data_IF_947614259769
#
_entry.id   IF_947614259769
#
_cell.length_a   1.000
_cell.length_b   1.000
_cell.length_c   1.000
_cell.angle_alpha   90.00
_cell.angle_beta   90.00
_cell.angle_gamma   90.00
#
_symmetry.space_group_name_H-M   'P 1'
#
loop_
_entity.id
_entity.type
_entity.pdbx_description
1 polymer ?
#
# COMPACT_ATOMS: atom_id res chain seq x y z
N UNK A 1 -20.15 6.39 -0.97
CA UNK A 1 -19.18 7.90 -0.86
C UNK A 1 -18.37 8.27 -2.57
N UNK A 2 -18.48 7.56 -3.11
CA UNK A 2 -17.24 7.64 -4.10
C UNK A 2 -18.43 8.40 -4.75
N UNK A 3 -19.94 8.07 -4.98
CA UNK A 3 -20.60 8.95 -5.61
C UNK A 3 -20.83 10.47 -5.31
N UNK A 4 -20.76 10.67 -4.37
CA UNK A 4 -20.84 12.09 -3.62
C UNK A 4 -19.30 12.96 -4.28
N UNK A 5 -18.05 12.44 -3.86
CA UNK A 5 -16.94 13.15 -4.56
C UNK A 5 -17.00 13.08 -5.98
N UNK A 6 -17.63 11.89 -6.65
CA UNK A 6 -17.52 12.20 -8.27
C UNK A 6 -18.76 13.15 -8.60
N UNK A 7 -19.96 13.54 -8.14
CA UNK A 7 -20.69 14.54 -8.09
C UNK A 7 -20.22 15.98 -7.88
N UNK A 8 -19.56 16.00 -6.56
CA UNK A 8 -19.09 17.39 -6.14
C UNK A 8 -17.77 17.80 -7.47
N UNK A 9 -17.20 16.48 -8.13
CA UNK A 9 -16.07 17.34 -8.67
C UNK A 9 -16.55 17.50 -10.45
N UNK A 10 -17.33 16.44 -10.80
CA UNK A 10 -17.89 16.13 -12.36
C UNK A 10 -18.78 17.26 -12.40
N UNK A 11 -19.40 17.78 -11.86
CA UNK A 11 -20.38 18.54 -11.94
C UNK A 11 -19.78 19.83 -12.20
N UNK A 12 -19.32 19.99 -11.91
CA UNK A 12 -18.18 21.83 -12.20
C UNK A 12 -17.98 21.73 -13.67
N UNK A 13 -17.47 20.85 -13.59
CA UNK A 13 -16.75 20.40 -15.18
C UNK A 13 -15.70 21.31 -15.74
N UNK A 14 -15.01 21.86 -14.48
CA UNK A 14 -13.43 22.73 -14.66
C UNK A 14 -12.94 21.65 -14.66
N UNK A 15 -13.25 20.01 -13.87
CA UNK A 15 -11.80 18.96 -14.31
C UNK A 15 -12.11 18.21 -15.11
N UNK A 16 -13.29 18.47 -16.03
CA UNK A 16 -12.96 17.63 -16.92
C UNK A 16 -12.05 17.02 -17.87
N UNK A 17 -11.35 16.28 -17.74
CA UNK A 17 -10.08 16.03 -18.69
C UNK A 17 -9.14 15.86 -18.11
N UNK A 18 -9.25 16.17 -16.57
CA UNK A 18 -7.91 16.13 -15.15
C UNK A 18 -8.02 14.94 -15.25
N UNK A 19 -6.79 14.31 -15.46
CA UNK A 19 -6.17 13.03 -14.84
C UNK A 19 -5.92 13.15 -13.30
N UNK A 20 -6.76 12.61 -12.37
CA UNK A 20 -6.82 12.58 -11.30
C UNK A 20 -6.11 11.97 -10.33
N UNK A 21 -5.86 10.29 -11.06
CA UNK A 21 -5.08 9.15 -10.72
C UNK A 21 -4.29 8.49 -11.85
N UNK A 22 -3.25 7.92 -11.23
CA UNK A 22 -2.04 7.17 -12.24
C UNK A 22 -2.83 6.12 -12.73
N UNK A 23 -2.62 5.96 -14.05
CA UNK A 23 -2.89 4.63 -14.68
C UNK A 23 -1.72 3.75 -14.18
N UNK A 24 -2.03 2.62 -14.01
CA UNK A 24 -1.40 1.04 -13.43
C UNK A 24 0.22 1.17 -13.81
N UNK A 25 0.19 1.39 -15.58
CA UNK A 25 1.15 1.08 -16.22
C UNK A 25 2.26 2.37 -15.34
N UNK A 26 1.69 3.72 -15.03
CA UNK A 26 2.59 4.61 -14.70
C UNK A 26 2.98 4.44 -13.36
N UNK A 27 2.33 3.98 -12.62
CA UNK A 27 2.45 4.01 -11.73
C UNK A 27 3.43 2.90 -11.48
N UNK A 28 3.40 1.59 -12.66
CA UNK A 28 4.67 0.34 -12.16
C UNK A 28 6.33 1.15 -12.62
N UNK A 29 5.66 2.40 -13.82
CA UNK A 29 7.12 2.85 -13.94
C UNK A 29 7.87 4.04 -13.46
N UNK A 30 6.90 4.73 -12.78
CA UNK A 30 7.53 5.31 -11.12
C UNK A 30 8.46 4.38 -10.18
N UNK A 31 7.60 3.10 -9.93
CA UNK A 31 8.53 2.48 -8.93
C UNK A 31 9.45 1.78 -10.08
N UNK A 32 9.91 1.09 -10.93
CA UNK A 32 10.84 0.94 -11.64
C UNK A 32 12.12 2.23 -12.18
N UNK A 33 11.43 3.50 -12.34
CA UNK A 33 12.59 4.46 -12.30
C UNK A 33 13.42 4.71 -10.45
N UNK A 34 12.53 4.30 -9.87
CA UNK A 34 13.11 4.35 -8.73
C UNK A 34 13.87 3.24 -8.30
N UNK A 35 14.25 2.31 -9.32
CA UNK A 35 15.26 0.79 -9.25
C UNK A 35 14.59 0.14 -8.65
N UNK A 36 13.45 -0.48 -8.51
CA UNK A 36 12.64 -1.19 -8.21
C UNK A 36 12.32 -2.42 -8.96
N UNK A 37 12.73 -3.71 -8.88
CA UNK A 37 12.17 -4.89 -9.98
C UNK A 37 10.75 -5.20 -9.07
N UNK A 38 9.74 -4.88 -10.25
CA UNK A 38 8.11 -4.83 -10.36
C UNK A 38 7.72 -5.76 -11.20
N UNK A 39 6.95 -7.26 -10.85
CA UNK A 39 6.43 -7.92 -12.21
C UNK A 39 5.10 -7.85 -11.28
N UNK A 40 4.39 -8.58 -12.68
CA UNK A 40 2.40 -8.83 -12.35
C UNK A 40 2.53 -10.35 -12.01
N UNK A 41 1.82 -10.75 -10.81
CA UNK A 41 1.52 -12.13 -10.79
C UNK A 41 -0.07 -12.42 -11.22
N UNK A 42 -0.96 -11.66 -11.24
CA UNK A 42 -2.36 -11.75 -11.47
C UNK A 42 -3.12 -10.86 -11.45
N UNK A 43 -4.22 -10.96 -12.24
CA UNK A 43 -5.10 -9.38 -12.54
C UNK A 43 -4.50 -8.22 -12.07
N UNK A 44 -4.59 -7.48 -11.38
CA UNK A 44 -3.83 -6.11 -10.48
C UNK A 44 -3.02 -6.31 -9.47
N UNK A 45 -2.10 -7.38 -9.13
CA UNK A 45 -1.37 -7.61 -8.30
C UNK A 45 0.03 -7.74 -8.83
N UNK A 46 0.65 -6.96 -8.33
CA UNK A 46 1.99 -6.65 -8.73
C UNK A 46 2.93 -6.83 -6.99
N UNK A 47 4.09 -7.12 -7.43
CA UNK A 47 5.12 -7.96 -6.43
C UNK A 47 6.42 -7.07 -6.95
N UNK A 48 6.58 -6.17 -6.03
CA UNK A 48 8.10 -5.17 -5.69
C UNK A 48 8.94 -6.08 -5.12
N UNK A 49 10.14 -6.03 -5.23
CA UNK A 49 11.04 -7.02 -4.18
C UNK A 49 12.16 -5.07 -4.06
N UNK A 50 11.59 -5.30 -2.57
CA UNK A 50 12.79 -4.50 -1.41
C UNK A 50 13.66 -5.21 -0.60
N UNK A 51 15.06 -4.97 -0.94
CA UNK A 51 15.71 -5.34 0.15
C UNK A 51 15.36 -6.72 0.39
N UNK A 52 14.79 -7.65 -0.47
CA UNK A 52 14.78 -8.94 -0.15
C UNK A 52 12.96 -9.80 0.52
N UNK A 53 12.37 -8.52 0.57
CA UNK A 53 11.17 -8.42 0.77
C UNK A 53 10.36 -8.08 -0.34
N UNK A 54 9.18 -8.94 -0.19
CA UNK A 54 8.31 -8.69 -1.33
C UNK A 54 6.87 -8.67 -0.89
N UNK A 55 6.98 -6.85 -1.34
CA UNK A 55 5.67 -6.17 -1.36
C UNK A 55 4.41 -6.21 -2.13
N UNK A 56 3.61 -6.37 -2.08
CA UNK A 56 2.43 -6.35 -2.99
C UNK A 56 2.16 -5.11 -3.20
N UNK A 57 1.65 -4.96 -4.16
CA UNK A 57 1.40 -3.07 -4.89
C UNK A 57 -0.29 -3.63 -5.66
N UNK A 58 -1.25 -3.37 -5.40
CA UNK A 58 -2.75 -3.35 -5.85
C UNK A 58 -3.30 -1.66 -6.28
N UNK A 59 -3.04 -1.31 -7.31
CA UNK A 59 -3.72 -0.11 -7.91
C UNK A 59 -5.28 -0.72 -8.03
N UNK A 60 -5.96 0.16 -7.12
CA UNK A 60 -7.85 0.37 -7.20
C UNK A 60 -8.42 1.19 -8.05
N UNK A 61 -9.31 1.00 -8.14
CA UNK A 61 -9.98 1.63 -9.70
C UNK A 61 -10.57 3.30 -9.38
N UNK A 62 -10.54 3.50 -7.99
CA UNK A 62 -10.75 4.65 -7.81
C UNK A 62 -8.95 5.28 -7.17
N UNK A 63 -8.47 4.92 -7.83
CA UNK A 63 -6.78 5.48 -8.15
C UNK A 63 -6.24 5.66 -6.60
N UNK A 64 -6.70 5.08 -5.54
CA UNK A 64 -6.20 4.25 -4.19
C UNK A 64 -5.07 3.42 -4.46
N UNK A 65 -3.85 3.20 -4.20
CA UNK A 65 -2.70 2.32 -4.25
C UNK A 65 -2.53 1.62 -2.87
N UNK A 66 -2.76 0.64 -2.80
CA UNK A 66 -2.33 -0.37 -1.72
C UNK A 66 -0.96 -0.85 -1.93
N UNK A 67 -0.44 -1.04 -0.68
CA UNK A 67 0.73 -1.73 -0.11
C UNK A 67 1.33 -2.79 0.90
N UNK A 68 0.89 -3.82 1.07
CA UNK A 68 1.17 -5.11 1.84
C UNK A 68 2.36 -5.74 1.73
N UNK A 69 2.80 -6.49 3.19
CA UNK A 69 3.72 -7.71 3.08
C UNK A 69 2.96 -8.47 4.06
N UNK A 70 3.13 -9.74 3.98
CA UNK A 70 2.71 -10.88 4.17
C UNK A 70 3.51 -11.81 5.21
N UNK A 71 3.42 -12.34 6.33
CA UNK A 71 4.31 -13.37 6.44
C UNK A 71 3.57 -14.41 7.69
N UNK A 72 4.40 -15.76 7.09
CA UNK A 72 3.81 -16.56 7.62
C UNK A 72 4.25 -16.97 8.81
N UNK A 73 3.65 -17.77 10.12
CA UNK A 73 3.85 -17.88 11.23
C UNK A 73 4.21 -19.09 11.31
N UNK A 74 5.44 -19.54 10.84
CA UNK A 74 6.12 -21.23 11.11
C UNK A 74 6.56 -21.71 12.60
N UNK A 75 6.36 -20.45 13.36
CA UNK A 75 6.96 -20.32 14.93
C UNK A 75 6.25 -19.83 15.96
N UNK A 76 5.39 -19.83 15.35
CA UNK A 76 3.82 -18.96 15.97
C UNK A 76 4.66 -18.05 16.86
N UNK A 77 5.15 -16.96 16.53
CA UNK A 77 5.98 -15.83 17.18
C UNK A 77 4.70 -14.52 17.06
N UNK A 78 3.64 -14.61 16.09
CA UNK A 78 2.66 -13.75 16.03
C UNK A 78 1.56 -13.80 17.04
N UNK A 79 1.47 -12.85 17.78
CA UNK A 79 0.23 -12.72 19.05
C UNK A 79 -0.94 -11.70 19.14
N UNK A 80 -1.85 -12.04 18.52
CA UNK A 80 -2.56 -10.81 18.42
C UNK A 80 -2.29 -9.62 19.37
N UNK A 81 -1.65 -10.01 20.47
CA UNK A 81 -1.65 -8.97 22.00
C UNK A 81 -0.44 -8.10 21.31
N UNK A 82 0.97 -8.52 20.61
CA UNK A 82 1.98 -7.76 20.09
C UNK A 82 1.29 -6.94 18.80
N UNK A 83 0.52 -7.54 18.12
CA UNK A 83 0.00 -6.79 16.72
C UNK A 83 -0.71 -5.87 17.09
N UNK A 84 -1.51 -5.51 18.46
CA UNK A 84 -2.37 -4.56 18.46
C UNK A 84 -1.89 -3.30 19.39
N UNK A 85 -0.45 -3.82 20.05
CA UNK A 85 0.60 -3.06 20.58
C UNK A 85 0.71 -2.44 19.26
N UNK A 86 1.11 -3.16 18.37
CA UNK A 86 2.29 -1.85 17.39
C UNK A 86 0.95 -1.15 16.88
N UNK A 87 -0.21 -1.51 16.56
CA UNK A 87 -1.32 -0.57 15.91
C UNK A 87 -1.21 0.51 16.84
N UNK A 88 -1.12 0.39 18.14
CA UNK A 88 -1.16 1.87 18.72
C UNK A 88 -0.19 2.63 19.10
N UNK A 89 1.29 1.94 19.01
CA UNK A 89 2.40 2.54 18.94
C UNK A 89 2.98 3.29 17.55
N UNK A 90 2.64 2.75 16.67
CA UNK A 90 2.98 3.31 15.27
C UNK A 90 1.47 3.76 14.12
N UNK A 91 1.25 5.07 14.27
CA UNK A 91 0.56 5.35 13.40
C UNK A 91 -0.03 5.13 11.89
N UNK A 92 1.41 5.08 11.10
CA UNK A 92 1.22 4.59 9.58
C UNK A 92 1.07 3.38 9.56
N UNK A 93 0.47 3.02 8.49
CA UNK A 93 0.03 1.69 8.09
C UNK A 93 -0.77 0.75 8.95
N UNK A 94 -0.97 -0.26 8.99
CA UNK A 94 -2.00 -1.59 9.91
C UNK A 94 -1.28 -2.10 10.52
N UNK A 95 -1.36 -3.40 11.47
CA UNK A 95 -0.54 -4.52 11.32
C UNK A 95 -1.96 -5.04 11.73
N UNK A 96 -1.94 -6.67 11.64
CA UNK A 96 -3.03 -7.33 11.37
C UNK A 96 -2.49 -9.35 11.37
N UNK A 97 -3.53 -10.04 11.54
CA UNK A 97 -3.51 -11.19 11.45
C UNK A 97 -4.59 -11.61 10.95
N UNK A 98 -4.61 -12.69 10.12
CA UNK A 98 -5.57 -12.95 9.11
C UNK A 98 -6.01 -14.52 10.08
N UNK A 99 -6.74 -14.72 9.31
CA UNK A 99 -7.74 -16.27 9.89
C UNK A 99 -6.41 -17.58 10.08
N UNK A 100 -6.08 -17.10 8.63
CA UNK A 100 -4.28 -18.03 8.97
C UNK A 100 -2.93 -17.78 10.03
N UNK A 101 -3.63 -16.87 10.82
CA UNK A 101 -2.58 -16.75 12.00
C UNK A 101 -1.46 -16.02 10.90
N UNK A 102 -1.32 -15.62 9.47
CA UNK A 102 -0.51 -14.98 9.05
C UNK A 102 -0.77 -13.30 9.62
N UNK A 103 1.08 -12.71 9.48
CA UNK A 103 1.06 -11.36 9.48
C UNK A 103 0.67 -10.30 8.72
N UNK A 104 -0.10 -9.69 8.76
CA UNK A 104 -0.43 -8.61 7.56
C UNK A 104 0.32 -7.25 7.52
N UNK A 105 0.95 -6.73 7.02
CA UNK A 105 1.58 -4.95 7.00
C UNK A 105 1.23 -4.11 5.80
N UNK A 106 0.09 -3.23 6.36
CA UNK A 106 -0.73 -2.80 4.89
C UNK A 106 -0.53 -1.29 5.18
N UNK A 107 -0.21 -0.57 3.88
CA UNK A 107 -0.38 0.73 3.88
C UNK A 107 -1.45 1.30 2.64
N UNK A 108 -2.36 2.11 2.97
CA UNK A 108 -2.80 2.24 1.59
C UNK A 108 -3.02 3.85 1.50
N UNK A 109 -2.56 4.41 0.01
CA UNK A 109 -2.88 5.64 -0.04
C UNK A 109 -3.86 5.95 -0.71
N UNK A 110 -4.49 6.74 -0.22
CA UNK A 110 -6.03 6.94 -0.78
C UNK A 110 -6.24 8.40 -1.72
N UNK A 111 -6.39 8.27 -2.95
CA UNK A 111 -7.04 8.95 -4.09
C UNK A 111 -8.27 10.05 -3.20
N UNK A 112 -8.25 11.00 -3.16
CA UNK A 112 -9.26 12.08 -1.98
C UNK A 112 -9.68 13.19 -3.28
N UNK A 113 -9.50 12.44 -4.37
CA UNK A 113 -9.86 13.63 -5.70
C UNK A 113 -8.84 14.13 -5.99
N UNK A 114 -7.96 14.25 -4.90
CA UNK A 114 -6.58 14.85 -6.34
C UNK A 114 -5.54 14.02 -6.70
N UNK A 115 -4.96 13.68 -7.58
CA UNK A 115 -3.76 12.59 -8.12
C UNK A 115 -3.07 12.27 -7.10
N UNK A 116 -2.52 11.00 -6.62
CA UNK A 116 -1.14 10.95 -5.34
C UNK A 116 0.03 10.85 -6.40
N UNK A 117 0.98 11.77 -5.45
CA UNK A 117 1.68 12.11 -5.89
C UNK A 117 3.04 11.31 -6.47
N UNK A 118 4.01 11.28 -7.25
CA UNK A 118 4.96 10.80 -7.66
C UNK A 118 6.03 10.69 -5.84
N UNK A 119 5.92 11.46 -5.70
CA UNK A 119 6.50 11.66 -4.11
C UNK A 119 6.22 10.68 -3.10
N UNK A 120 3.99 10.47 -2.99
CA UNK A 120 3.82 10.26 -2.05
C UNK A 120 3.73 8.14 -2.14
N UNK A 121 3.90 7.97 -3.34
CA UNK A 121 4.12 7.05 -4.13
C UNK A 121 5.83 6.13 -3.59
N UNK A 122 6.19 7.02 -3.60
CA UNK A 122 8.16 6.69 -3.30
C UNK A 122 8.00 6.85 -1.85
N UNK A 123 7.26 7.66 -0.95
CA UNK A 123 6.91 7.40 0.66
C UNK A 123 6.67 6.67 1.05
N UNK A 124 5.76 5.78 0.49
CA UNK A 124 4.68 5.03 0.65
C UNK A 124 5.64 3.43 1.44
N UNK A 125 6.20 3.46 -0.03
CA UNK A 125 6.88 2.00 -0.02
C UNK A 125 8.04 2.25 0.74
N UNK A 126 8.59 3.40 1.45
CA UNK A 126 9.67 3.55 2.55
C UNK A 126 9.05 3.31 3.92
N UNK A 127 8.42 4.18 3.98
CA UNK A 127 6.92 3.71 5.06
C UNK A 127 6.79 2.28 5.22
N UNK A 128 6.42 1.60 4.07
CA UNK A 128 6.55 0.40 4.41
C UNK A 128 7.45 -0.42 4.77
N UNK A 129 8.32 0.06 4.22
CA UNK A 129 10.24 -0.63 4.64
C UNK A 129 10.19 -0.44 6.22
N UNK A 130 9.86 0.71 6.52
CA UNK A 130 10.01 0.73 8.04
C UNK A 130 9.34 -0.10 8.87
N UNK A 131 7.84 0.39 8.31
CA UNK A 131 6.96 -0.89 9.14
C UNK A 131 7.66 -2.09 9.47
N UNK A 132 8.21 -2.86 8.29
CA UNK A 132 8.75 -3.80 7.98
C UNK A 132 9.83 -4.11 9.11
N UNK A 133 10.67 -3.15 9.35
CA UNK A 133 11.85 -3.00 10.24
C UNK A 133 10.97 -3.19 11.71
N UNK A 134 10.35 -2.33 11.98
CA UNK A 134 9.77 -2.31 13.32
C UNK A 134 8.92 -3.94 13.58
N UNK A 135 8.59 -4.37 12.87
CA UNK A 135 8.22 -5.84 12.72
C UNK A 135 8.75 -6.85 12.92
N UNK A 136 9.79 -6.78 12.20
CA UNK A 136 10.90 -7.36 12.55
C UNK A 136 11.79 -7.27 13.95
N UNK A 137 11.88 -6.69 14.38
CA UNK A 137 12.55 -6.25 15.25
C UNK A 137 11.33 -6.48 16.62
N UNK A 138 10.42 -6.88 16.34
CA UNK A 138 9.35 -6.71 17.53
C UNK A 138 9.62 -8.49 17.35
N UNK A 139 9.09 -9.29 16.74
CA UNK A 139 8.91 -10.75 15.75
C UNK A 139 9.94 -11.96 16.11
N UNK A 140 11.09 -11.26 15.64
CA UNK A 140 12.36 -12.07 15.31
C UNK A 140 13.36 -11.39 16.09
#
# INVERSE_FOLDING_TARGET
MSNFFNSLFSDKGEIKGINTQYSVSEIVDILKEEGHSIYLIQDNFWVLKWQGTNVVVVPHDGGDIQFWIMYNDDENRFSLRKVNKMNIDYRVGKFYLTDDEQLGIELLLRNDGNRITKSQIIQGIAALSLLDGLAKKEFW
#
